data_IF_945469232454
#
_entry.id   IF_945469232454
#
_cell.length_a   1.000
_cell.length_b   1.000
_cell.length_c   1.000
_cell.angle_alpha   90.00
_cell.angle_beta   90.00
_cell.angle_gamma   90.00
#
_symmetry.space_group_name_H-M   'P 1'
#
loop_
_entity.id
_entity.type
_entity.pdbx_description
1 polymer ?
#
# COMPACT_ATOMS: atom_id res chain seq x y z
N UNK A 1 -15.52 0.36 7.85
CA UNK A 1 -14.63 1.59 6.93
C UNK A 1 -13.48 1.24 6.39
N UNK A 2 -13.51 2.15 5.15
CA UNK A 2 -11.92 1.71 4.49
C UNK A 2 -11.45 3.03 4.38
N UNK A 3 -10.37 3.42 4.76
CA UNK A 3 -9.34 4.82 4.46
C UNK A 3 -8.37 4.88 4.02
N UNK A 4 -8.52 5.32 2.59
CA UNK A 4 -6.93 5.36 1.61
C UNK A 4 -6.31 7.00 2.50
N UNK A 5 -5.00 6.53 2.95
CA UNK A 5 -3.64 7.24 2.74
C UNK A 5 -2.72 7.77 1.95
N UNK A 6 -3.44 8.89 1.54
CA UNK A 6 -2.36 9.37 -0.04
C UNK A 6 -1.47 10.37 -0.06
N UNK A 7 -0.82 10.39 -0.50
CA UNK A 7 -0.22 11.85 -0.78
C UNK A 7 1.56 11.58 -1.18
N UNK A 8 2.53 12.62 -1.55
CA UNK A 8 3.49 12.94 -2.55
C UNK A 8 4.67 12.07 -1.35
N UNK A 9 5.65 11.34 -1.62
CA UNK A 9 6.47 11.42 -0.88
C UNK A 9 7.14 12.01 -0.25
N UNK A 10 7.48 11.61 1.41
CA UNK A 10 7.90 12.79 2.04
C UNK A 10 6.54 13.24 2.64
N UNK A 11 5.39 13.72 2.87
CA UNK A 11 4.25 13.71 3.77
C UNK A 11 4.32 13.44 4.83
N UNK A 12 5.01 12.20 5.31
CA UNK A 12 5.14 11.85 6.90
C UNK A 12 3.14 10.72 6.89
N UNK A 13 3.08 9.88 5.69
CA UNK A 13 1.59 9.13 5.49
C UNK A 13 2.34 8.09 6.43
N UNK A 14 3.49 7.24 6.77
CA UNK A 14 3.51 6.42 7.22
C UNK A 14 4.04 6.35 9.17
N UNK A 15 4.47 8.08 9.19
CA UNK A 15 4.14 8.54 10.61
C UNK A 15 2.76 8.35 11.13
N UNK A 16 2.03 8.84 10.17
CA UNK A 16 0.89 8.88 10.28
C UNK A 16 0.22 7.65 10.98
N UNK A 17 0.09 6.55 9.38
CA UNK A 17 -0.47 5.26 9.82
C UNK A 17 -0.02 4.46 11.12
N UNK A 18 1.21 4.88 12.07
CA UNK A 18 1.55 4.23 12.93
C UNK A 18 0.64 4.62 13.87
N UNK A 19 0.59 6.34 14.13
CA UNK A 19 -0.66 6.88 15.12
C UNK A 19 -1.89 6.37 15.31
N UNK A 20 -2.48 5.84 13.70
CA UNK A 20 -3.71 5.54 13.61
C UNK A 20 -3.69 4.24 14.20
N UNK A 21 -2.76 3.49 14.06
CA UNK A 21 -2.67 1.76 14.52
C UNK A 21 -2.42 1.83 16.13
N UNK A 22 -1.95 2.57 16.77
CA UNK A 22 -1.36 2.95 17.96
C UNK A 22 -2.50 3.20 18.51
N UNK A 23 -3.38 4.05 18.04
CA UNK A 23 -3.99 4.96 18.58
C UNK A 23 -5.63 5.04 18.81
N UNK A 24 -6.06 4.08 17.54
CA UNK A 24 -7.02 4.32 17.38
C UNK A 24 -7.61 2.74 16.95
N UNK A 25 -6.52 1.94 16.98
CA UNK A 25 -6.84 0.38 16.57
C UNK A 25 -6.77 -0.24 14.95
N UNK A 26 -6.98 0.91 14.60
CA UNK A 26 -6.99 0.03 12.93
C UNK A 26 -5.57 -0.81 12.78
N UNK A 27 -6.26 -1.50 11.59
CA UNK A 27 -5.41 -2.65 10.62
C UNK A 27 -4.90 -1.34 9.97
N UNK A 28 -3.22 -1.46 10.19
CA UNK A 28 -3.18 -0.83 8.68
C UNK A 28 -1.87 -2.05 8.19
N UNK A 29 -2.55 -1.54 6.51
CA UNK A 29 -2.12 -2.18 5.34
C UNK A 29 -1.02 -1.32 4.56
N UNK A 30 0.35 -1.97 4.20
CA UNK A 30 0.80 -1.17 3.59
C UNK A 30 0.94 -1.65 2.02
N UNK A 31 0.63 -0.54 1.20
CA UNK A 31 0.10 -1.23 -0.06
C UNK A 31 1.45 -1.61 -1.13
N UNK A 32 2.82 -1.21 -0.79
CA UNK A 32 4.24 -1.13 -1.25
C UNK A 32 4.35 -2.66 -0.85
N UNK A 33 4.07 -3.36 0.49
CA UNK A 33 4.51 -4.52 0.79
C UNK A 33 3.55 -5.01 0.26
N UNK A 34 2.28 -5.28 0.46
CA UNK A 34 1.25 -6.23 0.07
C UNK A 34 1.70 -6.64 -1.59
N UNK A 35 1.64 -5.53 -2.37
CA UNK A 35 2.24 -5.29 -3.72
C UNK A 35 3.36 -6.41 -4.02
N UNK A 36 4.23 -6.14 -2.94
CA UNK A 36 5.69 -6.89 -3.27
C UNK A 36 5.73 -8.58 -3.09
N UNK A 37 4.87 -8.53 -1.37
CA UNK A 37 5.20 -10.34 -1.10
C UNK A 37 4.12 -10.87 -1.78
N UNK A 38 3.02 -10.17 -2.28
CA UNK A 38 2.05 -11.41 -2.67
C UNK A 38 2.10 -11.26 -4.54
N UNK A 39 2.81 -10.38 -5.52
CA UNK A 39 3.26 -10.41 -6.59
C UNK A 39 2.49 -9.91 -7.50
N UNK A 40 1.63 -8.71 -6.72
CA UNK A 40 0.38 -7.77 -7.56
C UNK A 40 1.04 -6.95 -8.50
N UNK A 41 1.59 -7.14 -8.98
CA UNK A 41 2.15 -6.54 -10.15
C UNK A 41 2.34 -7.19 -11.54
N UNK A 42 2.25 -6.28 -12.49
CA UNK A 42 2.23 -6.87 -14.17
C UNK A 42 4.15 -6.63 -14.47
N UNK A 43 5.03 -6.27 -13.99
CA UNK A 43 6.41 -6.26 -14.60
C UNK A 43 7.33 -4.86 -13.53
N UNK A 44 8.27 -5.07 -13.79
CA UNK A 44 9.15 -4.51 -12.72
C UNK A 44 10.12 -3.66 -13.87
N UNK A 45 9.90 -2.22 -13.61
CA UNK A 45 10.62 -1.07 -14.03
C UNK A 45 12.28 -1.15 -13.38
N UNK A 46 12.72 -1.80 -14.60
CA UNK A 46 14.69 -1.41 -14.22
C UNK A 46 14.83 -0.39 -14.37
N UNK A 47 14.33 0.85 -15.01
CA UNK A 47 15.27 2.43 -15.12
C UNK A 47 14.87 2.78 -13.48
N UNK A 48 13.50 2.76 -13.29
CA UNK A 48 13.16 2.97 -12.05
C UNK A 48 13.49 2.30 -10.50
N UNK A 49 14.04 0.88 -11.03
CA UNK A 49 14.08 0.34 -9.71
C UNK A 49 12.85 -0.05 -9.25
N UNK A 50 11.86 -0.11 -9.87
CA UNK A 50 10.22 0.28 -9.22
C UNK A 50 9.03 -1.17 -9.67
N UNK A 51 8.38 -1.41 -9.17
CA UNK A 51 7.00 -2.37 -9.42
C UNK A 51 5.80 -1.44 -10.02
N UNK A 52 5.74 -2.11 -11.05
CA UNK A 52 4.25 -1.64 -12.06
C UNK A 52 3.02 -2.57 -11.25
N UNK A 53 2.29 -1.77 -9.90
CA UNK A 53 1.04 -2.58 -9.88
C UNK A 53 0.13 -2.70 -10.51
N UNK A 54 -0.59 -4.08 -10.41
CA UNK A 54 -1.49 -4.78 -11.26
C UNK A 54 -2.88 -4.08 -10.50
N UNK A 55 -3.32 -3.17 -11.18
CA UNK A 55 -4.42 -2.64 -10.42
C UNK A 55 -5.71 -3.12 -10.26
N UNK A 56 -5.70 -3.81 -11.10
CA UNK A 56 -7.56 -5.23 -10.98
C UNK A 56 -6.58 -6.29 -9.78
N UNK A 57 -6.05 -6.62 -9.44
CA UNK A 57 -5.32 -7.80 -9.24
C UNK A 57 -5.16 -7.06 -7.45
N UNK A 58 -5.27 -5.69 -7.40
CA UNK A 58 -4.50 -5.13 -5.63
C UNK A 58 -5.90 -4.61 -5.67
N UNK A 59 -7.02 -4.30 -6.30
CA UNK A 59 -8.20 -3.86 -6.09
C UNK A 59 -9.04 -5.11 -5.26
N UNK A 60 -8.94 -6.35 -5.98
CA UNK A 60 -9.47 -7.45 -6.10
C UNK A 60 -8.36 -7.57 -4.28
N UNK A 61 -7.63 -7.90 -4.12
CA UNK A 61 -6.74 -8.74 -3.03
C UNK A 61 -7.71 -7.78 -1.73
N UNK A 62 -7.76 -5.97 -1.90
CA UNK A 62 -7.69 -5.21 -0.82
C UNK A 62 -9.18 -5.36 -0.31
N UNK A 63 -10.29 -6.10 -1.69
CA UNK A 63 -11.27 -5.97 -1.34
C UNK A 63 -11.84 -7.55 -0.36
N UNK A 64 -11.02 -8.41 -0.07
CA UNK A 64 -10.99 -9.37 0.47
C UNK A 64 -10.28 -9.55 1.84
N UNK A 65 -9.59 -7.94 2.59
CA UNK A 65 -9.09 -7.96 3.84
C UNK A 65 -9.60 -7.34 5.06
#
# INVERSE_FOLDING_TARGET
>A
MLIGLTGTPGTGKTSVSELIKARCGYRVIHLNELIKEERLYSEVDEVRDTLVADIDKVSARVSEL
#
